data_IF_723328796758
#
_entry.id   IF_723328796758
#
_cell.length_a   1.000
_cell.length_b   1.000
_cell.length_c   1.000
_cell.angle_alpha   90.00
_cell.angle_beta   90.00
_cell.angle_gamma   90.00
#
_symmetry.space_group_name_H-M   'P 1'
#
loop_
_entity.id
_entity.type
_entity.pdbx_description
1 polymer ?
#
# COMPACT_ATOMS: atom_id res chain seq x y z
N UNK A 1 -0.82 9.75 7.89
CA UNK A 1 -1.87 10.89 7.99
C UNK A 1 -1.15 11.91 6.91
N UNK A 2 -1.95 12.82 5.66
CA UNK A 2 -1.07 13.15 4.63
C UNK A 2 -0.83 14.80 5.77
N UNK A 3 0.39 14.93 5.91
CA UNK A 3 1.05 16.22 7.25
C UNK A 3 0.24 17.49 6.31
N UNK A 4 0.11 17.49 4.73
CA UNK A 4 -0.09 18.85 3.80
C UNK A 4 -1.25 18.74 4.13
N UNK A 5 -2.49 17.86 4.82
CA UNK A 5 -3.91 17.69 5.04
C UNK A 5 -4.05 18.91 6.30
N UNK A 6 -3.67 18.38 7.15
CA UNK A 6 -3.64 19.01 8.43
C UNK A 6 -3.31 20.84 8.50
N UNK A 7 -1.98 20.68 7.66
CA UNK A 7 -1.80 22.19 7.41
C UNK A 7 -2.78 23.07 6.86
N UNK A 8 -3.38 22.15 6.21
CA UNK A 8 -5.04 23.02 5.70
C UNK A 8 -6.18 23.59 6.53
N UNK A 9 -5.86 23.20 8.04
CA UNK A 9 -7.27 23.57 8.65
C UNK A 9 -7.18 25.14 8.95
N UNK A 10 -5.85 25.73 9.22
CA UNK A 10 -5.35 27.34 9.74
C UNK A 10 -5.38 27.97 8.26
N UNK A 11 -5.11 27.41 7.30
CA UNK A 11 -5.28 28.17 5.96
C UNK A 11 -7.15 28.26 5.78
N UNK A 12 -8.21 27.38 5.81
CA UNK A 12 -9.28 27.36 5.66
C UNK A 12 -9.84 28.21 6.65
N UNK A 13 -9.82 28.48 8.18
CA UNK A 13 -9.39 29.34 8.94
C UNK A 13 -9.88 30.64 8.61
N UNK A 14 -8.88 30.86 8.03
CA UNK A 14 -8.40 32.14 7.24
C UNK A 14 -9.16 32.90 5.86
N UNK A 15 -9.11 31.29 5.16
CA UNK A 15 -10.20 31.71 3.85
C UNK A 15 -11.82 32.05 4.40
N UNK A 16 -12.30 30.84 5.35
CA UNK A 16 -13.51 31.80 5.81
C UNK A 16 -14.39 32.85 6.13
N UNK A 17 -12.66 33.61 7.17
CA UNK A 17 -12.74 34.87 7.58
C UNK A 17 -13.00 35.88 6.31
N UNK A 18 -12.08 35.44 5.76
CA UNK A 18 -12.24 36.49 4.30
C UNK A 18 -13.37 36.10 3.51
N UNK A 19 -14.25 34.96 3.38
CA UNK A 19 -15.53 34.81 2.71
C UNK A 19 -16.72 35.38 3.53
N UNK A 20 -16.31 35.68 5.34
CA UNK A 20 -17.38 35.91 5.60
C UNK A 20 -17.79 37.86 5.72
N UNK A 21 -16.34 38.21 5.35
CA UNK A 21 -16.50 39.76 5.47
C UNK A 21 -16.86 40.43 3.83
N UNK A 22 -16.97 39.50 2.89
CA UNK A 22 -16.66 39.74 1.21
C UNK A 22 -17.95 39.95 1.53
N UNK A 23 -18.29 41.08 0.49
CA UNK A 23 -19.96 41.42 -0.22
C UNK A 23 -20.44 41.04 -1.62
N UNK A 24 -21.08 40.95 -1.85
CA UNK A 24 -21.56 40.47 -3.35
C UNK A 24 -20.88 38.90 -3.91
N UNK A 25 -21.19 38.26 -2.85
CA UNK A 25 -20.73 36.70 -3.34
C UNK A 25 -21.94 36.20 -4.17
N UNK A 26 -21.89 34.85 -5.45
CA UNK A 26 -22.50 34.67 -5.77
C UNK A 26 -23.06 33.38 -5.10
N UNK A 27 -22.93 33.17 -4.43
CA UNK A 27 -22.81 31.91 -3.03
C UNK A 27 -23.16 32.60 -2.03
N UNK A 28 -23.83 31.57 -0.61
CA UNK A 28 -23.91 32.06 0.64
C UNK A 28 -22.30 31.59 1.25
N UNK A 29 -21.79 32.26 2.52
CA UNK A 29 -20.56 31.87 3.05
C UNK A 29 -20.92 29.90 3.22
N UNK A 30 -21.87 29.51 3.78
CA UNK A 30 -21.92 28.22 4.18
C UNK A 30 -21.72 27.16 2.97
N UNK A 31 -22.11 28.10 1.63
CA UNK A 31 -22.01 26.80 0.60
C UNK A 31 -20.90 26.83 -0.51
N UNK A 32 -19.42 27.58 0.41
CA UNK A 32 -18.24 27.45 0.02
C UNK A 32 -17.34 26.09 0.06
N UNK A 33 -18.12 24.84 0.59
CA UNK A 33 -17.71 23.80 0.39
C UNK A 33 -16.85 23.70 1.92
N UNK A 34 -16.09 24.39 2.61
CA UNK A 34 -15.22 24.56 3.70
C UNK A 34 -15.62 23.48 4.86
N UNK A 35 -16.95 23.28 4.93
CA UNK A 35 -17.12 21.92 6.11
C UNK A 35 -16.56 20.76 5.67
N UNK A 36 -16.79 20.42 4.23
CA UNK A 36 -16.93 19.13 3.55
C UNK A 36 -15.18 19.14 3.55
N UNK A 37 -14.00 19.89 3.40
CA UNK A 37 -13.05 19.86 3.53
C UNK A 37 -12.41 19.64 4.82
N UNK A 38 -13.06 20.26 5.95
CA UNK A 38 -12.77 19.99 7.19
C UNK A 38 -13.02 18.23 7.80
N UNK A 39 -14.14 17.74 7.01
CA UNK A 39 -14.91 16.78 7.77
C UNK A 39 -13.80 15.88 6.79
N UNK A 40 -13.62 16.04 5.83
CA UNK A 40 -12.59 15.10 4.85
C UNK A 40 -11.35 15.01 5.50
N UNK A 41 -10.47 16.02 6.16
CA UNK A 41 -9.52 16.26 6.79
C UNK A 41 -9.72 15.57 8.50
N UNK A 42 -10.62 15.72 9.29
CA UNK A 42 -10.62 14.87 10.10
C UNK A 42 -11.17 13.37 10.18
N UNK A 43 -11.91 12.81 8.49
CA UNK A 43 -11.53 11.58 8.45
C UNK A 43 -10.68 11.02 7.94
N UNK A 44 -9.36 11.63 7.44
CA UNK A 44 -7.95 11.42 6.69
C UNK A 44 -8.77 10.66 5.55
N UNK A 45 -9.58 10.78 4.96
CA UNK A 45 -10.25 10.78 3.20
C UNK A 45 -9.28 11.86 2.41
N UNK A 46 -8.47 11.22 1.95
CA UNK A 46 -7.62 12.09 0.67
C UNK A 46 -8.77 12.11 -0.67
N UNK A 47 -9.80 11.51 -0.70
CA UNK A 47 -10.23 11.32 -2.02
C UNK A 47 -11.28 11.97 -1.51
N UNK A 48 -12.15 12.08 -0.33
CA UNK A 48 -12.75 12.95 -0.10
C UNK A 48 -12.55 14.63 0.04
N UNK A 49 -10.84 14.65 0.46
CA UNK A 49 -10.30 15.95 0.86
C UNK A 49 -10.27 16.55 -0.89
N UNK A 50 -9.59 16.10 -1.76
CA UNK A 50 -9.41 16.26 -2.87
C UNK A 50 -10.68 16.81 -3.72
N UNK A 51 -11.68 15.62 -4.07
CA UNK A 51 -13.20 16.24 -4.37
C UNK A 51 -13.43 17.60 -3.67
N UNK A 52 -13.59 17.94 -2.55
CA UNK A 52 -14.41 18.58 -1.94
C UNK A 52 -13.46 19.71 -1.56
N UNK A 53 -12.13 19.83 -1.84
CA UNK A 53 -11.19 20.83 -2.24
C UNK A 53 -11.00 21.71 -3.35
N UNK A 54 -11.52 20.69 -4.74
CA UNK A 54 -11.54 20.98 -5.99
C UNK A 54 -13.31 21.61 -6.07
N UNK A 55 -14.42 21.31 -5.79
CA UNK A 55 -14.84 21.92 -5.45
C UNK A 55 -14.82 23.42 -4.79
N UNK A 56 -14.29 23.77 -3.51
CA UNK A 56 -14.02 24.81 -2.76
C UNK A 56 -13.08 25.83 -3.72
N UNK A 57 -12.50 25.19 -4.58
CA UNK A 57 -11.38 26.03 -5.72
C UNK A 57 -12.15 26.78 -6.34
N UNK A 58 -13.13 26.29 -7.10
CA UNK A 58 -13.93 26.55 -8.03
C UNK A 58 -14.93 27.73 -7.68
N UNK A 59 -15.06 27.88 -6.53
CA UNK A 59 -16.20 28.44 -5.77
C UNK A 59 -15.39 29.78 -5.26
N UNK A 60 -14.11 29.51 -4.61
CA UNK A 60 -13.09 30.39 -4.47
C UNK A 60 -13.27 31.70 -6.37
N UNK A 61 -12.26 30.48 -7.07
CA UNK A 61 -12.34 30.99 -8.33
C UNK A 61 -13.53 32.00 -8.83
N UNK A 62 -14.50 31.69 -8.64
CA UNK A 62 -15.97 32.33 -9.26
C UNK A 62 -16.34 33.40 -8.35
N UNK A 63 -15.76 34.12 -7.00
CA UNK A 63 -15.97 34.80 -6.18
C UNK A 63 -14.60 35.51 -5.67
N UNK A 64 -13.58 35.33 -6.72
CA UNK A 64 -11.85 35.96 -6.53
C UNK A 64 -11.83 37.43 -6.11
N UNK A 65 -12.37 38.15 -6.93
CA UNK A 65 -12.91 39.92 -6.81
C UNK A 65 -13.26 40.30 -5.31
N UNK A 66 -14.01 39.49 -5.39
CA UNK A 66 -14.98 40.03 -4.12
C UNK A 66 -14.35 39.51 -2.83
N UNK A 67 -13.09 38.69 -2.77
CA UNK A 67 -12.59 37.89 -1.73
C UNK A 67 -11.28 38.72 -1.42
N UNK A 68 -10.73 38.68 -2.81
CA UNK A 68 -9.88 39.34 -2.89
C UNK A 68 -9.44 41.13 -2.47
N UNK A 69 -10.64 41.46 -2.54
CA UNK A 69 -10.94 43.21 -2.03
C UNK A 69 -10.84 42.70 -0.66
N UNK A 70 -10.98 41.66 -0.12
CA UNK A 70 -10.79 41.45 1.68
C UNK A 70 -9.68 40.98 2.17
N UNK A 71 -8.33 41.14 1.21
CA UNK A 71 -7.40 40.67 1.80
C UNK A 71 -6.62 38.89 1.10
N UNK A 72 -7.55 38.47 0.25
CA UNK A 72 -7.31 37.19 0.28
C UNK A 72 -6.44 37.35 -0.97
N UNK A 73 -5.40 36.52 -1.02
CA UNK A 73 -3.96 36.62 -2.65
C UNK A 73 -4.65 35.27 -3.63
N UNK A 74 -3.63 35.74 -4.58
CA UNK A 74 -3.43 34.69 -5.62
C UNK A 74 -2.93 33.40 -5.23
N UNK A 75 -1.72 34.23 -4.43
CA UNK A 75 -0.30 33.50 -3.39
C UNK A 75 -1.52 32.03 -2.85
N UNK A 76 -2.19 32.81 -2.30
CA UNK A 76 -2.96 32.03 -1.17
C UNK A 76 -4.12 31.06 -1.90
N UNK A 77 -4.89 31.26 -2.85
CA UNK A 77 -5.35 30.77 -3.81
C UNK A 77 -4.52 29.15 -4.12
N UNK A 78 -3.15 29.71 -4.96
CA UNK A 78 -2.07 28.75 -5.27
C UNK A 78 -1.59 27.99 -4.07
N UNK A 79 -2.03 27.78 -3.40
CA UNK A 79 -1.79 27.42 -1.98
C UNK A 79 -3.09 25.92 -1.85
N UNK A 80 -3.54 26.28 -2.01
CA UNK A 80 -4.83 25.31 -2.30
C UNK A 80 -4.96 24.18 -3.40
N UNK A 81 -4.46 24.95 -4.28
CA UNK A 81 -4.41 23.83 -5.55
C UNK A 81 -3.21 23.54 -5.71
N UNK A 82 -1.96 23.58 -4.94
CA UNK A 82 -0.84 22.77 -5.01
C UNK A 82 -0.70 21.45 -3.64
N UNK A 83 -1.51 22.56 -2.65
CA UNK A 83 -2.14 21.70 -2.04
C UNK A 83 -3.03 20.11 -2.08
N UNK A 84 -4.02 20.55 -3.00
CA UNK A 84 -4.51 19.25 -3.82
C UNK A 84 -4.31 18.28 -4.26
N UNK A 85 -3.33 18.96 -4.97
CA UNK A 85 -2.42 18.62 -6.15
C UNK A 85 -1.44 17.63 -5.50
N UNK A 86 -0.34 18.03 -4.32
CA UNK A 86 0.44 17.26 -3.73
C UNK A 86 -0.36 16.29 -2.89
N UNK A 87 -1.36 16.62 -2.60
CA UNK A 87 -2.62 15.28 -1.62
C UNK A 87 -2.71 14.26 -2.36
N UNK A 88 -3.42 14.57 -3.79
CA UNK A 88 -3.47 13.70 -4.92
C UNK A 88 -2.47 12.85 -4.96
N UNK A 89 -1.49 13.44 -5.60
CA UNK A 89 -0.02 12.62 -6.49
C UNK A 89 0.02 11.54 -5.44
N UNK A 90 0.45 11.63 -3.61
CA UNK A 90 0.43 11.17 -2.31
C UNK A 90 -0.40 10.24 -2.35
N UNK A 91 -1.72 10.33 -2.83
CA UNK A 91 -3.25 9.25 -2.67
C UNK A 91 -2.11 8.11 -3.59
N UNK A 92 -2.85 9.01 -5.07
CA UNK A 92 -1.98 7.82 -6.22
C UNK A 92 -0.56 6.88 -6.00
N UNK A 93 0.27 7.26 -5.47
CA UNK A 93 1.24 6.77 -5.06
C UNK A 93 1.26 5.38 -4.20
N UNK A 94 0.35 5.67 -2.91
CA UNK A 94 -0.16 4.74 -2.18
C UNK A 94 -0.78 3.55 -3.04
N UNK A 95 -1.95 3.62 -3.66
CA UNK A 95 -2.48 3.26 -4.36
C UNK A 95 -1.92 2.22 -5.47
N UNK A 96 -0.97 2.83 -6.09
CA UNK A 96 0.09 2.00 -7.12
C UNK A 96 1.34 0.68 -6.16
N UNK A 97 1.46 1.43 -5.00
CA UNK A 97 1.92 0.94 -4.49
C UNK A 97 1.40 -0.91 -3.32
N UNK A 98 0.26 -0.22 -3.20
CA UNK A 98 -0.58 -1.32 -2.62
C UNK A 98 -1.29 -2.04 -3.61
N UNK A 99 -1.35 -2.00 -4.98
CA UNK A 99 -1.54 -2.85 -6.18
C UNK A 99 -0.21 -3.62 -6.60
N UNK A 100 0.91 -2.82 -6.47
CA UNK A 100 2.35 -3.26 -6.67
C UNK A 100 2.66 -4.65 -5.71
N UNK A 101 1.70 -4.43 -4.63
CA UNK A 101 2.28 -5.52 -3.12
C UNK A 101 1.15 -6.68 -3.59
N UNK A 102 -0.23 -6.59 -4.14
CA UNK A 102 -0.72 -7.39 -4.51
C UNK A 102 -0.49 -7.99 -5.39
N UNK A 103 -0.08 -7.50 -6.75
CA UNK A 103 0.72 -8.43 -7.69
C UNK A 103 1.29 -9.50 -7.21
N UNK A 104 2.40 -8.29 -6.47
CA UNK A 104 3.59 -9.75 -5.63
C UNK A 104 2.97 -10.87 -5.01
N UNK A 105 1.51 -10.71 -4.50
CA UNK A 105 1.65 -11.42 -3.27
C UNK A 105 0.83 -12.46 -4.27
N UNK A 106 -0.03 -12.50 -5.49
CA UNK A 106 -0.33 -13.15 -6.53
C UNK A 106 0.79 -14.20 -7.16
N UNK A 107 1.36 -13.57 -7.10
CA UNK A 107 2.30 -13.90 -8.54
C UNK A 107 3.16 -14.93 -7.21
N UNK A 108 3.17 -14.72 -6.19
CA UNK A 108 3.89 -15.23 -4.84
C UNK A 108 3.17 -16.83 -4.31
N UNK A 109 1.68 -16.55 -4.84
CA UNK A 109 0.64 -17.57 -3.94
C UNK A 109 0.94 -18.89 -5.20
N UNK A 110 1.08 -18.51 -6.95
CA UNK A 110 0.90 -19.39 -7.95
C UNK A 110 2.60 -19.86 -7.67
N UNK A 111 3.76 -19.66 -8.02
CA UNK A 111 4.28 -20.13 -7.54
C UNK A 111 4.61 -21.46 -6.26
N UNK A 112 4.04 -20.86 -5.07
CA UNK A 112 4.00 -21.94 -3.74
C UNK A 112 2.83 -23.18 -4.27
N UNK A 113 1.62 -22.66 -5.00
CA UNK A 113 0.74 -23.38 -5.16
C UNK A 113 1.55 -24.75 -6.42
N UNK A 114 1.98 -24.39 -7.27
CA UNK A 114 3.25 -24.92 -7.98
C UNK A 114 3.84 -25.85 -7.33
N UNK A 115 4.77 -25.33 -6.04
CA UNK A 115 5.57 -26.27 -5.25
C UNK A 115 4.66 -27.04 -4.56
N UNK A 116 3.73 -26.80 -4.62
CA UNK A 116 2.68 -27.30 -3.49
C UNK A 116 2.24 -28.72 -4.26
N UNK A 117 1.84 -28.46 -5.07
CA UNK A 117 1.13 -29.61 -6.76
C UNK A 117 2.36 -30.64 -6.67
N UNK A 118 3.77 -30.20 -7.15
CA UNK A 118 4.96 -30.95 -7.20
C UNK A 118 5.26 -31.38 -6.29
N UNK A 119 5.36 -31.31 -4.60
CA UNK A 119 5.30 -31.88 -3.53
C UNK A 119 4.41 -32.91 -3.52
N UNK A 120 2.91 -32.62 -3.58
CA UNK A 120 2.36 -33.41 -3.23
C UNK A 120 2.32 -34.87 -4.56
N UNK A 121 2.74 -34.55 -5.82
CA UNK A 121 2.41 -35.59 -6.51
C UNK A 121 4.30 -36.60 -6.57
N UNK A 122 4.60 -35.78 -5.75
CA UNK A 122 6.31 -36.68 -5.59
C UNK A 122 5.83 -37.67 -4.69
N UNK A 123 5.20 -37.39 -3.47
CA UNK A 123 4.69 -37.66 -1.72
C UNK A 123 3.84 -38.71 -2.47
N UNK A 124 3.02 -38.44 -3.50
CA UNK A 124 2.02 -39.52 -3.90
C UNK A 124 2.30 -40.79 -4.62
N UNK A 125 3.33 -40.63 -5.68
CA UNK A 125 3.68 -41.64 -6.13
C UNK A 125 5.38 -42.24 -5.70
N UNK A 126 5.83 -41.54 -4.87
CA UNK A 126 6.88 -42.54 -3.84
C UNK A 126 6.41 -43.25 -2.90
N UNK A 127 4.66 -42.80 -2.11
CA UNK A 127 4.65 -43.72 -1.31
C UNK A 127 3.47 -44.83 -2.32
N UNK A 128 3.14 -44.62 -3.56
CA UNK A 128 2.38 -45.69 -4.53
C UNK A 128 3.57 -46.89 -5.05
N UNK A 129 4.77 -46.40 -5.28
CA UNK A 129 6.10 -47.19 -5.39
C UNK A 129 6.10 -48.26 -4.40
N UNK A 130 6.45 -47.47 -3.07
CA UNK A 130 7.09 -48.54 -2.18
C UNK A 130 5.67 -49.32 -1.28
N UNK A 131 4.44 -48.96 -1.50
CA UNK A 131 3.60 -49.60 -0.99
C UNK A 131 3.53 -51.12 -0.42
N UNK A 132 4.05 -51.45 -1.33
CA UNK A 132 3.62 -53.20 -1.42
C UNK A 132 4.94 -53.93 -1.07
N UNK A 133 6.11 -53.05 -1.50
CA UNK A 133 8.00 -53.57 -1.81
C UNK A 133 8.50 -53.21 -0.58
N UNK A 134 8.20 -52.10 0.16
CA UNK A 134 9.13 -51.92 1.68
C UNK A 134 8.23 -50.48 2.29
N UNK A 135 7.49 -51.13 3.47
CA UNK A 135 6.59 -50.55 4.10
C UNK A 135 8.01 -48.94 4.97
N UNK A 136 8.72 -49.17 5.09
CA UNK A 136 9.45 -48.22 5.92
C UNK A 136 9.89 -47.49 4.98
N UNK A 137 10.28 -47.13 3.60
CA UNK A 137 10.57 -46.53 2.74
C UNK A 137 9.07 -45.75 2.24
N UNK A 138 7.73 -46.05 2.66
CA UNK A 138 6.94 -45.51 2.10
C UNK A 138 6.60 -44.43 3.46
N UNK A 139 7.15 -44.46 4.50
CA UNK A 139 7.02 -43.81 5.41
C UNK A 139 8.25 -42.28 5.29
N UNK A 140 8.84 -42.98 4.53
CA UNK A 140 9.92 -41.10 4.05
C UNK A 140 9.05 -40.94 3.78
N UNK A 141 8.69 -40.91 2.52
CA UNK A 141 7.31 -39.76 1.87
C UNK A 141 6.35 -39.34 2.35
N UNK A 142 6.65 -38.67 3.39
CA UNK A 142 5.91 -37.76 3.74
C UNK A 142 6.53 -36.44 3.99
N UNK A 143 5.20 -35.17 3.95
CA UNK A 143 5.67 -33.71 3.72
C UNK A 143 7.02 -33.72 5.53
N UNK A 144 6.48 -34.17 6.92
CA UNK A 144 7.33 -33.83 7.51
C UNK A 144 9.20 -34.62 7.45
N UNK A 145 9.31 -35.94 6.63
CA UNK A 145 10.36 -36.73 5.98
C UNK A 145 11.33 -35.79 5.45
N UNK A 146 10.47 -35.25 3.94
CA UNK A 146 10.76 -34.58 3.33
C UNK A 146 11.46 -33.15 3.82
N UNK A 147 10.72 -32.55 4.68
CA UNK A 147 11.73 -31.55 5.49
C UNK A 147 12.42 -31.24 6.15
N UNK A 148 12.41 -32.93 7.03
CA UNK A 148 13.69 -32.79 7.46
C UNK A 148 15.17 -33.30 6.71
N UNK A 149 14.85 -34.38 5.36
CA UNK A 149 15.84 -34.36 4.25
C UNK A 149 16.27 -33.21 3.76
N UNK A 150 15.22 -32.23 3.54
CA UNK A 150 15.85 -30.89 2.83
C UNK A 150 16.78 -29.68 4.07
N UNK A 151 16.43 -30.05 5.05
CA UNK A 151 17.30 -29.50 6.54
C UNK A 151 18.60 -30.35 6.67
N UNK A 152 18.64 -31.67 6.57
CA UNK A 152 20.09 -32.35 6.41
C UNK A 152 20.97 -32.04 4.66
N UNK A 153 20.26 -32.27 3.80
CA UNK A 153 21.06 -31.60 3.03
C UNK A 153 21.43 -30.12 2.51
N UNK A 154 20.90 -29.27 3.26
CA UNK A 154 21.20 -27.60 3.12
C UNK A 154 22.58 -27.86 4.42
N UNK A 155 22.24 -28.63 5.44
CA UNK A 155 23.51 -28.41 6.17
C UNK A 155 25.00 -29.28 5.86
N UNK A 156 25.11 -30.52 4.70
CA UNK A 156 25.75 -31.04 4.48
C UNK A 156 26.54 -30.13 2.95
N UNK A 157 25.89 -29.21 2.70
CA UNK A 157 26.83 -28.26 1.41
C UNK A 157 27.06 -27.33 1.89
N UNK A 158 27.09 -27.10 3.79
CA UNK A 158 27.38 -25.67 4.08
C UNK A 158 28.74 -26.34 4.80
N UNK A 159 28.98 -27.26 5.21
CA UNK A 159 30.47 -27.85 5.60
C UNK A 159 31.21 -28.64 4.34
N UNK A 160 32.83 -27.86 4.24
CA UNK A 160 33.67 -28.98 3.71
C UNK A 160 33.72 -29.50 3.84
N UNK A 161 34.17 -30.82 3.04
CA UNK A 161 34.61 -32.30 3.25
C UNK A 161 35.53 -32.68 4.51
N UNK A 162 35.55 -32.91 5.30
CA UNK A 162 36.67 -33.07 6.68
C UNK A 162 36.68 -34.76 5.61
N UNK A 163 38.29 -34.82 5.14
CA UNK A 163 39.68 -35.87 5.60
C UNK A 163 39.42 -37.40 4.79
N UNK A 164 39.63 -37.24 3.64
CA UNK A 164 40.51 -38.59 3.08
C UNK A 164 41.02 -39.46 4.41
N UNK A 165 40.79 -40.03 5.28
CA UNK A 165 41.28 -41.27 5.97
C UNK A 165 41.64 -42.61 5.42
N UNK A 166 42.60 -42.70 4.53
CA UNK A 166 43.30 -44.14 3.66
C UNK A 166 43.24 -45.05 4.98
N UNK A 167 42.76 -45.92 4.52
CA UNK A 167 42.38 -47.29 5.73
C UNK A 167 44.07 -48.54 5.76
N UNK A 168 44.97 -48.56 6.53
CA UNK A 168 46.15 -49.09 6.73
C UNK A 168 46.63 -50.36 5.77
N UNK A 169 47.87 -50.37 5.27
CA UNK A 169 47.66 -51.47 4.29
C UNK A 169 48.45 -52.61 4.74
N UNK A 170 47.48 -54.02 4.65
CA UNK A 170 48.19 -55.04 5.18
C UNK A 170 49.42 -55.69 4.08
#
# INVERSE_FOLDING_TARGET
MNAAMEAMRDKLNRLEGYISRAANLTLKPEDFGIKGVRDAISRKDAEKFCLNMGKLITNVDANFDSISAKGFTAAAKEILVNTKKSVKADNDLQNSKANEKSDLVEDNLEILNDLWDNMTDILKNGKILFKNSDKSKTEEFTLTALKTRVKQERKKKETPPEDGSVPPAQ
#
